data_IF_232569792080
#
_entry.id   IF_232569792080
#
_cell.length_a   1.000
_cell.length_b   1.000
_cell.length_c   1.000
_cell.angle_alpha   90.00
_cell.angle_beta   90.00
_cell.angle_gamma   90.00
#
_symmetry.space_group_name_H-M   'P 1'
#
loop_
_entity.id
_entity.type
_entity.pdbx_description
1 polymer ?
#
# COMPACT_ATOMS: atom_id res chain seq x y z
N UNK A 1 19.70 47.32 -23.57
CA UNK A 1 19.28 46.79 -22.78
C UNK A 1 18.19 45.79 -22.59
N UNK A 2 18.84 44.68 -22.69
CA UNK A 2 17.37 43.48 -22.62
C UNK A 2 17.64 42.76 -21.09
N UNK A 3 16.36 42.90 -20.90
CA UNK A 3 16.32 42.02 -19.11
C UNK A 3 15.44 40.79 -19.49
N UNK A 4 16.51 39.87 -19.57
CA UNK A 4 15.90 38.41 -19.49
C UNK A 4 15.04 38.60 -17.93
N UNK A 5 13.50 38.47 -17.93
CA UNK A 5 13.38 38.01 -16.51
C UNK A 5 13.36 36.76 -16.63
N UNK A 6 13.93 35.92 -15.52
CA UNK A 6 14.13 34.64 -15.41
C UNK A 6 12.79 34.66 -14.57
N UNK A 7 11.85 33.82 -15.15
CA UNK A 7 10.64 32.95 -14.69
C UNK A 7 11.28 31.74 -13.41
N UNK A 8 11.64 32.81 -12.58
CA UNK A 8 12.05 31.56 -11.32
C UNK A 8 10.43 30.70 -10.86
N UNK A 9 10.59 29.51 -11.72
CA UNK A 9 9.49 28.66 -11.45
C UNK A 9 9.22 27.93 -10.05
N UNK A 10 8.89 28.50 -8.72
CA UNK A 10 8.57 27.79 -7.56
C UNK A 10 7.71 26.68 -8.14
N UNK A 11 8.09 25.36 -8.31
CA UNK A 11 7.67 24.60 -8.49
C UNK A 11 7.58 23.92 -6.63
N UNK A 12 6.30 24.62 -6.32
CA UNK A 12 5.33 23.69 -5.29
C UNK A 12 5.32 22.39 -5.85
N UNK A 13 6.14 21.69 -4.79
CA UNK A 13 6.09 20.28 -4.10
C UNK A 13 4.42 20.39 -4.17
N UNK A 14 3.58 20.31 -4.65
CA UNK A 14 2.08 20.35 -3.70
C UNK A 14 2.20 18.69 -2.63
N UNK A 15 2.21 19.22 -1.20
CA UNK A 15 2.34 18.45 -0.65
C UNK A 15 1.39 17.07 -0.26
N UNK A 16 1.87 15.66 -0.46
CA UNK A 16 0.40 15.09 -0.95
C UNK A 16 -0.33 14.74 -0.03
N UNK A 17 -1.34 14.88 -0.38
CA UNK A 17 -2.45 14.59 0.88
C UNK A 17 -2.71 12.89 1.19
N UNK A 18 -2.32 12.79 2.47
CA UNK A 18 -2.77 11.90 3.41
C UNK A 18 -4.62 10.89 2.70
N UNK A 19 -4.18 10.08 2.27
CA UNK A 19 -5.28 9.29 2.14
C UNK A 19 -6.18 8.93 3.41
N UNK A 20 -5.17 8.77 4.48
CA UNK A 20 -6.11 8.55 5.42
C UNK A 20 -4.55 8.67 7.03
N UNK A 21 -5.18 9.28 8.31
CA UNK A 21 -3.99 8.84 9.30
C UNK A 21 -4.99 8.40 10.16
N UNK A 22 -4.35 7.46 11.30
CA UNK A 22 -4.85 6.86 12.20
C UNK A 22 -3.71 7.17 13.21
N UNK A 23 -4.34 7.67 14.90
CA UNK A 23 -3.68 7.32 16.41
C UNK A 23 -3.76 5.90 16.52
N UNK A 24 -2.43 5.59 16.37
CA UNK A 24 -2.33 3.91 17.10
C UNK A 24 -2.70 4.20 18.74
N UNK A 25 -3.11 3.39 19.26
CA UNK A 25 -3.11 2.80 20.89
C UNK A 25 -1.93 2.92 21.38
N UNK A 26 -1.76 3.68 22.61
CA UNK A 26 -0.40 3.75 23.06
C UNK A 26 0.55 1.98 23.07
N UNK A 27 -0.81 1.30 24.22
CA UNK A 27 -0.52 -0.27 23.90
C UNK A 27 -0.42 -1.40 22.76
N UNK A 28 -0.52 -0.71 21.88
CA UNK A 28 -0.66 -1.64 20.61
C UNK A 28 0.49 -2.81 20.31
N UNK A 29 -0.53 -3.94 20.53
CA UNK A 29 1.01 -5.17 20.29
C UNK A 29 1.52 -4.89 18.95
N UNK A 30 0.90 -4.75 18.10
CA UNK A 30 1.40 -5.17 16.80
C UNK A 30 1.57 -3.63 15.99
N UNK A 31 2.41 -3.39 15.28
CA UNK A 31 2.83 -2.74 14.12
C UNK A 31 1.44 -2.53 13.30
N UNK A 32 0.96 -0.89 13.12
CA UNK A 32 -0.20 -0.24 12.59
C UNK A 32 -0.08 0.53 11.70
N UNK A 33 -1.30 0.66 10.56
CA UNK A 33 -0.51 2.13 9.47
C UNK A 33 -1.48 2.69 10.33
N UNK A 34 -0.26 3.97 10.68
CA UNK A 34 -0.95 5.26 11.24
C UNK A 34 -0.82 6.61 9.70
N UNK A 35 -0.23 6.05 8.96
CA UNK A 35 -0.84 7.33 7.88
C UNK A 35 -0.29 6.34 6.31
N UNK A 36 -1.38 6.69 5.26
CA UNK A 36 -1.15 5.93 4.31
C UNK A 36 -0.98 7.23 3.22
N UNK A 37 -0.41 7.28 2.21
CA UNK A 37 -0.85 7.93 0.69
C UNK A 37 -0.85 7.23 -0.09
N UNK A 38 -1.99 7.09 -1.30
CA UNK A 38 -2.33 5.85 -2.21
C UNK A 38 -3.22 6.46 -3.37
N UNK A 39 -2.65 6.08 -4.58
CA UNK A 39 -3.23 7.21 -5.56
C UNK A 39 -2.96 6.40 -6.95
N UNK A 40 -2.99 6.38 -8.48
CA UNK A 40 -2.68 5.60 -9.20
C UNK A 40 -1.22 6.78 -9.67
N UNK A 41 -0.55 5.60 -10.02
CA UNK A 41 1.02 5.86 -10.90
C UNK A 41 1.01 4.98 -11.92
N UNK A 42 1.09 5.80 -13.08
CA UNK A 42 1.08 4.52 -14.74
C UNK A 42 -0.02 3.82 -14.75
N UNK A 43 0.25 2.58 -14.57
CA UNK A 43 -0.40 1.33 -15.08
C UNK A 43 -0.61 0.94 -13.22
N UNK A 44 0.08 1.60 -12.07
CA UNK A 44 -0.24 0.61 -10.71
C UNK A 44 -0.73 1.71 -9.80
N UNK A 45 -1.43 0.99 -9.00
CA UNK A 45 -1.51 1.89 -7.74
C UNK A 45 -0.40 1.80 -6.77
N UNK A 46 -0.10 3.11 -6.46
CA UNK A 46 1.43 3.62 -5.38
C UNK A 46 0.67 3.53 -4.01
N UNK A 47 1.86 2.78 -3.31
CA UNK A 47 1.45 3.34 -1.57
C UNK A 47 2.46 3.95 -0.86
N UNK A 48 2.05 4.14 -0.48
CA UNK A 48 2.98 5.01 0.74
C UNK A 48 2.18 4.73 2.37
N UNK A 49 3.08 3.28 3.14
CA UNK A 49 1.93 3.34 4.48
C UNK A 49 3.25 3.68 5.25
N UNK A 50 2.97 4.37 5.98
CA UNK A 50 3.48 4.54 7.63
C UNK A 50 2.96 3.70 8.44
N UNK A 51 4.01 2.64 9.07
CA UNK A 51 3.42 2.38 10.67
C UNK A 51 4.07 2.63 11.49
N UNK A 52 3.49 2.33 13.02
CA UNK A 52 3.39 3.17 14.65
C UNK A 52 5.25 2.33 14.99
N UNK A 53 5.53 1.73 14.25
CA UNK A 53 6.53 0.71 14.63
C UNK A 53 7.04 -0.05 13.78
N UNK A 54 8.39 -0.79 13.59
CA UNK A 54 8.76 -1.10 12.61
C UNK A 54 8.04 -2.76 12.38
N UNK A 55 7.71 -2.92 10.46
CA UNK A 55 6.85 -3.77 10.62
C UNK A 55 6.93 -5.13 10.64
N UNK A 56 8.54 -5.66 10.53
CA UNK A 56 9.32 -6.71 10.59
C UNK A 56 10.45 -6.95 11.14
N UNK A 57 11.15 -7.92 11.65
CA UNK A 57 12.40 -7.64 11.99
C UNK A 57 12.67 -8.16 13.22
N UNK A 58 13.25 -8.14 14.13
CA UNK A 58 13.91 -8.25 15.56
C UNK A 58 12.84 -7.06 16.37
N UNK A 59 12.44 -6.18 16.01
CA UNK A 59 12.26 -5.17 16.68
C UNK A 59 10.94 -5.45 16.63
N UNK A 60 10.32 -5.90 15.94
CA UNK A 60 8.43 -6.41 16.15
C UNK A 60 8.31 -7.98 17.00
N UNK A 61 9.47 -8.65 17.23
CA UNK A 61 9.51 -9.78 17.39
C UNK A 61 9.04 -10.99 17.01
N UNK A 62 7.30 -11.03 18.08
CA UNK A 62 6.39 -12.45 17.49
C UNK A 62 5.47 -11.51 17.56
N UNK A 63 5.00 -10.10 17.17
CA UNK A 63 4.25 -9.42 17.14
C UNK A 63 4.19 -8.28 15.60
N UNK A 64 5.05 -9.30 14.66
CA UNK A 64 5.30 -7.94 13.65
C UNK A 64 3.84 -8.13 13.01
N UNK A 65 4.03 -6.77 11.78
CA UNK A 65 3.00 -6.64 11.19
C UNK A 65 2.13 -7.96 10.41
N UNK A 66 0.67 -7.81 10.36
CA UNK A 66 -0.51 -8.60 9.75
C UNK A 66 -1.37 -7.73 9.41
N UNK A 67 -1.98 -6.68 8.46
CA UNK A 67 -2.41 -5.86 7.99
C UNK A 67 -2.77 -5.89 6.60
N UNK A 68 -4.27 -5.59 6.68
CA UNK A 68 -5.01 -5.60 5.18
C UNK A 68 -5.53 -4.67 4.83
N UNK A 69 -4.81 -3.77 3.52
CA UNK A 69 -5.20 -2.78 2.92
C UNK A 69 -6.06 -3.24 1.75
N UNK A 70 -7.36 -2.36 1.54
CA UNK A 70 -8.68 -3.15 0.85
C UNK A 70 -9.24 -1.99 -0.16
N UNK A 71 -8.71 -2.26 -1.71
CA UNK A 71 -8.75 -1.21 -2.96
C UNK A 71 -10.51 -2.01 -3.32
N UNK A 72 -11.62 -0.87 -3.39
CA UNK A 72 -11.96 -1.10 -4.54
C UNK A 72 -12.57 -0.38 -5.59
N UNK A 73 -11.55 -1.04 -6.87
CA UNK A 73 -11.01 -0.27 -7.72
C UNK A 73 -12.30 0.55 -8.68
N UNK A 74 -13.23 0.10 -8.30
CA UNK A 74 -14.61 0.87 -9.34
C UNK A 74 -15.36 1.79 -8.36
N UNK A 75 -15.04 1.87 -6.71
CA UNK A 75 -16.18 2.17 -5.64
C UNK A 75 -17.33 1.89 -5.57
N UNK A 76 -17.74 0.35 -6.34
CA UNK A 76 -19.22 -0.12 -6.25
C UNK A 76 -19.25 -1.18 -5.05
N UNK A 77 -19.70 -1.31 -4.04
CA UNK A 77 -20.41 -2.27 -3.43
C UNK A 77 -21.31 -3.32 -4.20
N UNK A 78 -21.12 -3.07 -5.16
CA UNK A 78 -21.90 -4.40 -6.22
C UNK A 78 -20.89 -5.60 -7.21
N UNK A 79 -19.34 -5.33 -6.81
CA UNK A 79 -18.63 -5.73 -7.39
C UNK A 79 -17.52 -6.55 -5.94
N UNK A 80 -16.61 -7.56 -6.38
CA UNK A 80 -15.47 -7.66 -5.18
C UNK A 80 -16.51 -8.59 -4.10
N UNK A 81 -15.52 -8.57 -2.91
CA UNK A 81 -15.65 -9.03 -1.77
C UNK A 81 -17.19 -8.82 -1.22
N UNK A 82 -17.64 -10.12 -0.74
CA UNK A 82 -19.16 -10.03 -0.28
C UNK A 82 -18.93 -10.24 1.22
N UNK A 83 -19.21 -9.84 2.18
CA UNK A 83 -19.14 -10.03 4.00
C UNK A 83 -20.56 -10.40 4.27
N UNK A 84 -20.98 -11.05 5.30
CA UNK A 84 -22.17 -11.43 5.67
C UNK A 84 -22.94 -9.97 5.94
N UNK A 85 -22.38 -9.16 6.57
CA UNK A 85 -22.96 -8.05 7.30
C UNK A 85 -23.14 -7.12 6.02
N UNK A 86 -24.49 -6.90 5.90
CA UNK A 86 -24.66 -5.97 4.61
C UNK A 86 -23.52 -4.47 4.50
N UNK A 87 -23.45 -4.24 5.48
CA UNK A 87 -22.96 -2.38 5.44
C UNK A 87 -21.50 -3.20 6.13
N UNK A 88 -20.47 -4.29 6.15
CA UNK A 88 -19.10 -4.44 6.26
C UNK A 88 -18.65 -3.68 5.25
N UNK A 89 -17.34 -2.87 5.59
CA UNK A 89 -16.43 -1.79 5.09
C UNK A 89 -16.08 -2.58 4.33
N UNK A 90 -15.78 -3.57 4.24
CA UNK A 90 -14.75 -4.53 3.52
C UNK A 90 -15.76 -5.18 1.86
N UNK A 91 -17.24 -4.94 2.05
CA UNK A 91 -17.89 -5.24 1.04
C UNK A 91 -17.70 -4.43 -0.69
N UNK A 92 -17.35 -4.89 -1.27
CA UNK A 92 -16.85 -4.27 -2.75
C UNK A 92 -15.27 -3.88 -2.90
N UNK A 93 -14.75 -4.66 -2.05
CA UNK A 93 -13.19 -4.49 -2.57
C UNK A 93 -12.95 -5.60 -3.42
N UNK A 94 -12.42 -5.17 -4.49
CA UNK A 94 -11.38 -6.38 -5.48
C UNK A 94 -10.43 -6.65 -5.48
N UNK A 95 -9.64 -6.00 -4.75
CA UNK A 95 -8.02 -6.58 -3.91
C UNK A 95 -7.78 -6.38 -2.22
N UNK A 96 -7.28 -6.87 -1.79
CA UNK A 96 -6.69 -7.14 -0.74
C UNK A 96 -5.23 -6.86 -1.16
N UNK A 97 -4.85 -6.14 -0.32
CA UNK A 97 -2.81 -6.48 -0.51
C UNK A 97 -2.76 -6.42 1.55
N UNK A 98 -1.90 -7.53 1.54
CA UNK A 98 -2.01 -8.49 2.61
C UNK A 98 -0.76 -7.80 3.16
N UNK A 99 0.09 -7.43 3.89
CA UNK A 99 0.94 -6.82 4.34
C UNK A 99 1.72 -7.88 5.65
N UNK A 100 2.59 -8.85 5.49
CA UNK A 100 3.05 -10.02 6.70
C UNK A 100 5.01 -9.46 6.86
N UNK A 101 4.98 -8.75 8.90
CA UNK A 101 6.23 -9.70 8.73
C UNK A 101 6.37 -10.93 8.99
N UNK A 102 7.52 -11.36 8.18
CA UNK A 102 7.39 -13.17 8.47
C UNK A 102 8.71 -13.30 9.03
N UNK A 103 8.21 -14.33 10.02
CA UNK A 103 10.20 -14.70 10.76
C UNK A 103 9.93 -15.86 10.85
N UNK A 104 11.43 -16.62 10.15
CA UNK A 104 11.21 -18.13 9.53
C UNK A 104 12.39 -17.98 10.98
N UNK A 105 11.67 -19.31 11.89
CA UNK A 105 12.76 -20.08 13.00
C UNK A 105 13.68 -21.07 12.35
N UNK A 106 14.54 -20.79 11.91
CA UNK A 106 15.72 -21.31 11.83
C UNK A 106 15.52 -22.73 11.58
N UNK A 107 15.45 -22.98 9.72
CA UNK A 107 14.90 -24.84 9.82
C UNK A 107 16.13 -25.91 9.94
N UNK A 108 17.19 -25.56 9.84
CA UNK A 108 18.42 -26.33 10.41
C UNK A 108 19.44 -25.75 11.36
N UNK A 109 20.19 -27.19 11.74
CA UNK A 109 20.99 -26.47 13.11
C UNK A 109 21.94 -25.84 12.42
N UNK A 110 21.89 -24.53 12.96
CA UNK A 110 23.00 -23.48 12.94
C UNK A 110 22.67 -22.05 11.80
N UNK A 111 21.65 -21.80 11.08
CA UNK A 111 21.32 -20.84 10.56
C UNK A 111 20.41 -19.60 11.17
N UNK A 112 21.04 -18.33 10.58
CA UNK A 112 20.32 -16.87 11.89
C UNK A 112 19.24 -17.19 11.40
N UNK A 113 17.92 -17.10 12.49
CA UNK A 113 16.27 -16.55 12.20
C UNK A 113 16.42 -16.07 10.91
N UNK A 114 15.63 -15.72 9.90
CA UNK A 114 15.75 -14.69 8.91
C UNK A 114 14.37 -14.24 8.97
N UNK A 115 14.36 -12.71 8.83
CA UNK A 115 12.74 -12.23 8.90
C UNK A 115 12.95 -11.20 7.25
N UNK A 116 11.75 -10.91 7.11
CA UNK A 116 11.66 -10.28 5.94
C UNK A 116 10.06 -10.33 5.85
N UNK A 117 9.80 -8.55 5.00
CA UNK A 117 8.62 -8.25 4.59
C UNK A 117 7.81 -9.01 3.91
N UNK A 118 6.94 -9.64 3.37
CA UNK A 118 5.68 -10.15 2.37
C UNK A 118 4.64 -9.58 2.47
N UNK A 119 4.27 -9.14 0.94
CA UNK A 119 2.94 -9.01 0.23
C UNK A 119 2.30 -9.63 -0.17
N UNK A 120 1.29 -10.18 0.12
CA UNK A 120 0.30 -10.78 -1.09
C UNK A 120 -0.70 -9.40 -1.69
N UNK A 121 -0.65 -9.64 -3.08
CA UNK A 121 -2.11 -9.16 -3.67
C UNK A 121 -2.87 -10.08 -3.94
N UNK A 122 -4.39 -10.27 -3.50
CA UNK A 122 -5.41 -10.87 -4.18
C UNK A 122 -6.46 -10.13 -4.90
N UNK A 123 -6.93 -10.53 -5.67
CA UNK A 123 -7.81 -10.31 -6.56
C UNK A 123 -9.12 -10.92 -5.99
N UNK A 124 -10.12 -10.36 -5.22
CA UNK A 124 -11.48 -10.65 -4.62
C UNK A 124 -12.08 -10.67 -5.72
N UNK A 125 -13.05 -11.54 -6.30
CA UNK A 125 -14.59 -11.67 -7.02
C UNK A 125 -15.32 -10.98 -6.53
N UNK A 126 -16.83 -11.75 -6.89
CA UNK A 126 -18.32 -11.63 -6.53
C UNK A 126 -18.29 -12.48 -5.74
N UNK A 127 -18.44 -13.60 -5.90
CA UNK A 127 -17.76 -14.85 -4.72
C UNK A 127 -17.24 -15.07 -3.63
N UNK A 128 -16.03 -13.83 -3.98
CA UNK A 128 -15.23 -13.85 -2.38
C UNK A 128 -15.89 -14.13 -1.26
N UNK A 129 -16.20 -14.53 -0.32
CA UNK A 129 -16.89 -14.04 1.37
C UNK A 129 -15.27 -14.01 2.31
N UNK A 130 -14.19 -13.93 2.33
CA UNK A 130 -13.22 -14.15 2.69
C UNK A 130 -12.20 -13.31 2.13
N UNK A 131 -10.90 -13.02 2.90
CA UNK A 131 -10.08 -12.61 2.09
C UNK A 131 -8.74 -13.62 0.75
N UNK A 132 -9.37 -15.01 1.30
CA UNK A 132 -8.56 -15.99 1.42
C UNK A 132 -9.28 -17.00 0.28
N UNK A 133 -10.75 -16.48 -0.02
CA UNK A 133 -11.04 -16.76 -1.27
C UNK A 133 -10.44 -15.93 -2.67
N UNK A 134 -9.97 -15.03 -2.21
CA UNK A 134 -9.36 -14.66 -3.39
C UNK A 134 -8.65 -15.24 -4.46
N UNK A 135 -8.14 -14.99 -5.93
CA UNK A 135 -7.08 -15.10 -6.51
C UNK A 135 -6.05 -14.50 -6.03
N UNK A 136 -4.45 -15.33 -5.95
CA UNK A 136 -3.14 -14.61 -5.73
C UNK A 136 -2.97 -14.13 -6.93
N UNK A 137 -2.68 -12.60 -7.29
CA UNK A 137 -1.86 -11.72 -8.43
C UNK A 137 -0.70 -11.92 -7.81
N UNK A 138 -0.31 -11.47 -6.78
CA UNK A 138 1.37 -11.50 -6.84
C UNK A 138 1.52 -11.92 -5.38
N UNK A 139 2.90 -12.32 -5.05
CA UNK A 139 3.38 -12.03 -3.71
C UNK A 139 5.11 -11.66 -3.49
N UNK A 140 4.97 -10.67 -3.01
CA UNK A 140 6.06 -9.40 -3.03
C UNK A 140 6.61 -10.04 -1.98
N UNK A 141 8.53 -9.82 -2.10
CA UNK A 141 9.30 -9.66 -1.06
C UNK A 141 10.32 -8.46 -1.08
N UNK A 142 10.17 -7.50 -0.31
CA UNK A 142 11.60 -6.66 -0.04
C UNK A 142 12.93 -6.62 -0.44
N UNK A 143 13.25 -8.27 -0.40
CA UNK A 143 14.22 -8.35 -1.18
C UNK A 143 14.84 -9.21 -2.16
N UNK A 144 13.48 -9.42 -2.97
CA UNK A 144 13.33 -9.94 -4.18
C UNK A 144 13.01 -8.90 -5.35
N UNK A 145 12.14 -8.06 -4.99
CA UNK A 145 11.01 -7.57 -5.83
C UNK A 145 11.47 -5.77 -5.45
N UNK A 146 12.94 -5.12 -4.74
CA UNK A 146 13.27 -3.59 -4.66
C UNK A 146 12.37 -2.85 -5.79
N UNK A 147 11.89 -3.14 -7.10
CA UNK A 147 11.33 -2.05 -7.74
C UNK A 147 9.54 -1.77 -7.60
N UNK A 148 9.44 -3.04 -6.99
CA UNK A 148 7.91 -2.62 -6.35
C UNK A 148 7.85 -2.80 -4.77
N UNK A 149 8.24 -3.21 -4.49
CA UNK A 149 8.78 -2.90 -2.71
C UNK A 149 9.77 -2.81 -1.88
N UNK A 150 9.83 -1.38 -1.19
CA UNK A 150 11.16 -0.62 -0.70
C UNK A 150 10.33 -0.78 0.84
N UNK A 151 11.39 -1.08 1.75
CA UNK A 151 11.20 -0.25 2.89
C UNK A 151 11.87 0.63 3.42
N UNK A 152 11.90 1.91 4.31
CA UNK A 152 12.70 2.94 4.57
C UNK A 152 12.07 2.96 6.38
N UNK A 153 12.70 2.01 7.23
CA UNK A 153 12.52 2.11 8.59
C UNK A 153 10.98 1.50 9.11
N UNK A 154 9.96 2.03 9.25
CA UNK A 154 8.63 2.33 9.33
C UNK A 154 7.73 3.16 8.16
N UNK A 155 8.29 3.03 7.23
CA UNK A 155 7.73 2.79 6.19
C UNK A 155 7.97 2.11 4.98
N UNK A 156 6.75 1.30 4.50
CA UNK A 156 6.40 0.27 3.16
C UNK A 156 6.02 1.50 1.99
N UNK A 157 6.75 1.16 1.36
CA UNK A 157 6.67 1.70 -0.51
C UNK A 157 6.73 0.43 -1.46
N UNK A 158 5.26 0.56 -1.80
CA UNK A 158 4.37 -0.23 -2.54
C UNK A 158 3.55 0.21 -4.36
N UNK A 159 3.66 -0.55 -4.94
CA UNK A 159 3.31 -0.70 -6.02
C UNK A 159 2.80 -2.04 -6.39
N UNK A 160 1.59 -1.64 -6.76
CA UNK A 160 0.12 -2.82 -6.76
C UNK A 160 0.05 -2.32 -8.29
N UNK A 161 -0.08 -3.54 -8.82
CA UNK A 161 -0.25 -3.67 -10.79
C UNK A 161 -2.04 -4.17 -10.79
N UNK A 162 -2.38 -2.37 -11.52
CA UNK A 162 -3.70 -2.73 -11.89
C UNK A 162 -4.39 -2.93 -13.25
N UNK A 163 -3.15 -3.92 -14.07
CA UNK A 163 -3.18 -3.96 -15.44
C UNK A 163 -4.29 -5.11 -15.56
N UNK A 164 -4.66 -6.02 -14.46
CA UNK A 164 -4.90 -7.34 -14.53
C UNK A 164 -6.86 -6.58 -15.34
N UNK A 165 -7.24 -7.89 -16.31
CA UNK A 165 -8.06 -8.24 -17.13
C UNK A 165 -9.61 -7.80 -16.15
N UNK A 166 -9.30 -8.62 -15.07
CA UNK A 166 -10.26 -9.22 -14.82
C UNK A 166 -10.64 -7.64 -13.34
N UNK A 167 -9.96 -6.71 -13.35
CA UNK A 167 -10.23 -5.53 -12.51
C UNK A 167 -10.58 -4.50 -12.67
N UNK A 168 -12.28 -3.85 -12.14
CA UNK A 168 -12.81 -3.31 -12.60
C UNK A 168 -12.30 -2.07 -12.73
N UNK A 169 -12.24 -0.82 -13.62
CA UNK A 169 -11.45 0.47 -13.32
C UNK A 169 -12.44 1.63 -13.34
N UNK A 170 -12.30 2.49 -12.68
CA UNK A 170 -13.08 3.98 -12.91
C UNK A 170 -12.39 5.14 -12.26
N UNK A 171 -12.66 6.24 -12.11
CA UNK A 171 -12.26 7.31 -11.94
C UNK A 171 -12.03 7.57 -10.69
N UNK A 172 -12.79 6.34 -10.03
CA UNK A 172 -12.73 6.64 -7.99
C UNK A 172 -12.45 5.77 -7.97
N UNK A 173 -11.35 5.44 -6.99
CA UNK A 173 -11.34 4.08 -6.06
C UNK A 173 -11.43 4.36 -4.65
N UNK A 174 -11.95 3.19 -3.47
CA UNK A 174 -11.95 3.60 -2.20
C UNK A 174 -11.04 2.47 -1.61
N UNK A 175 -10.63 2.88 -0.93
CA UNK A 175 -9.75 2.48 0.43
C UNK A 175 -10.25 1.84 1.33
N UNK A 176 -9.69 1.04 2.08
CA UNK A 176 -10.84 0.73 3.07
C UNK A 176 -9.50 -0.11 4.24
N UNK A 177 -9.24 0.48 5.46
CA UNK A 177 -8.26 -0.23 6.19
C UNK A 177 -8.74 -0.15 7.11
N UNK A 178 -8.92 -1.41 8.03
CA UNK A 178 -9.36 -2.25 9.51
C UNK A 178 -8.25 -1.94 10.39
N UNK A 179 -7.83 -0.91 11.53
CA UNK A 179 -6.97 -1.58 12.23
C UNK A 179 -7.47 -2.57 13.52
N UNK A 180 -7.13 -3.08 14.34
CA UNK A 180 -6.94 -4.13 15.04
C UNK A 180 -7.75 -3.57 16.01
N UNK A 181 -9.04 -3.79 16.43
CA UNK A 181 -9.63 -3.04 18.34
C UNK A 181 -10.91 -1.48 17.23
N UNK A 182 -10.05 -0.93 16.24
CA UNK A 182 -10.67 0.19 16.22
C UNK A 182 -12.28 0.39 15.17
N UNK A 183 -12.53 1.64 14.81
CA UNK A 183 -13.38 1.65 13.70
C UNK A 183 -12.93 1.49 12.31
N UNK A 184 -13.10 1.59 11.00
CA UNK A 184 -12.80 1.35 9.73
C UNK A 184 -12.70 2.50 9.14
N UNK A 185 -11.03 2.90 8.90
CA UNK A 185 -10.98 4.22 7.66
C UNK A 185 -11.60 3.63 6.40
N UNK A 186 -11.94 4.90 6.09
CA UNK A 186 -12.22 4.52 4.33
C UNK A 186 -11.83 5.93 3.64
N UNK A 187 -11.35 6.14 2.43
CA UNK A 187 -10.92 7.34 1.74
C UNK A 187 -11.47 6.75 0.29
N UNK A 188 -11.94 7.99 -0.34
CA UNK A 188 -11.77 7.90 -2.04
C UNK A 188 -10.54 8.81 -2.29
N UNK A 189 -9.85 7.98 -3.04
CA UNK A 189 -8.30 8.31 -4.12
C UNK A 189 -9.34 8.65 -5.35
N UNK A 190 -8.69 8.81 -6.66
CA UNK A 190 -8.69 8.90 -7.43
C UNK A 190 -8.05 7.39 -8.08
N UNK A 191 -9.30 6.76 -9.04
CA UNK A 191 -8.75 5.60 -9.95
C UNK A 191 -8.12 5.62 -10.98
N UNK A 192 -8.01 4.72 -11.67
CA UNK A 192 -6.73 4.08 -12.81
C UNK A 192 -7.42 5.21 -14.03
N UNK A 193 -8.89 4.86 -14.43
CA UNK A 193 -9.59 5.73 -15.63
C UNK A 193 -9.71 7.58 -15.23
N UNK A 194 -8.03 8.28 -15.92
CA UNK A 194 -8.29 9.58 -16.06
C UNK A 194 -7.20 10.07 -14.83
N UNK A 195 -6.72 9.25 -14.08
CA UNK A 195 -5.54 9.64 -13.31
C UNK A 195 -4.24 10.04 -14.32
N UNK A 196 -4.16 10.05 -15.73
CA UNK A 196 -3.24 10.46 -16.48
C UNK A 196 -3.30 11.57 -16.83
N UNK A 197 -2.88 12.85 -16.06
CA UNK A 197 -2.79 14.43 -16.26
C UNK A 197 -2.17 14.76 -15.06
N UNK A 198 -0.95 14.87 -14.64
CA UNK A 198 0.09 15.66 -13.89
C UNK A 198 -0.11 15.51 -12.51
N UNK A 199 -1.21 14.55 -11.98
CA UNK A 199 -1.17 14.62 -10.25
C UNK A 199 -1.18 13.55 -9.36
N UNK A 200 -0.68 12.46 -10.47
CA UNK A 200 -0.26 10.48 -9.74
C UNK A 200 0.30 11.03 -8.50
N UNK A 201 0.05 9.95 -7.54
CA UNK A 201 1.40 9.70 -5.89
C UNK A 201 2.32 9.36 -6.95
N UNK A 202 3.32 10.44 -6.68
CA UNK A 202 4.73 9.39 -7.26
C UNK A 202 5.92 9.23 -5.96
N UNK A 203 5.43 7.90 -5.74
CA UNK A 203 6.42 7.30 -4.91
C UNK A 203 7.48 6.53 -5.43
N UNK A 204 7.60 6.04 -6.54
CA UNK A 204 8.77 5.47 -7.43
C UNK A 204 8.86 6.45 -8.34
N UNK A 205 10.20 6.88 -8.12
CA UNK A 205 10.57 7.84 -9.30
C UNK A 205 10.99 6.97 -10.34
N UNK A 206 10.99 6.78 -11.56
CA UNK A 206 11.04 6.19 -12.71
C UNK A 206 11.08 4.95 -12.64
N UNK A 207 10.50 4.20 -11.97
CA UNK A 207 10.10 2.84 -11.92
C UNK A 207 11.64 2.26 -10.78
N UNK A 208 12.06 2.89 -9.91
CA UNK A 208 12.88 2.63 -9.40
C UNK A 208 13.24 3.55 -8.29
N UNK A 209 13.33 3.37 -6.96
CA UNK A 209 13.62 3.94 -5.61
C UNK A 209 15.28 5.33 -6.53
N UNK A 210 14.70 6.08 -6.33
CA UNK A 210 15.77 6.94 -7.50
C UNK A 210 16.54 6.76 -7.06
N UNK A 211 17.84 6.95 -7.60
CA UNK A 211 19.50 6.53 -6.87
C UNK A 211 19.05 7.93 -5.59
N UNK A 212 19.62 8.04 -4.52
CA UNK A 212 19.60 9.19 -3.90
C UNK A 212 20.53 9.93 -4.65
N UNK A 213 20.17 11.88 -5.08
CA UNK A 213 20.96 12.41 -5.56
C UNK A 213 21.97 13.00 -4.54
N UNK A 214 22.97 12.67 -4.45
CA UNK A 214 24.64 12.74 -3.39
C UNK A 214 24.54 12.40 -2.12
N UNK A 215 24.93 11.25 -2.59
CA UNK A 215 25.55 10.41 -1.37
C UNK A 215 27.20 10.97 -2.01
N UNK A 216 27.94 11.87 -2.80
CA UNK A 216 29.52 11.95 -2.26
C UNK A 216 29.90 11.33 -1.27
N UNK A 217 31.08 10.70 -1.72
CA UNK A 217 32.24 9.74 -0.66
C UNK A 217 32.60 10.15 -0.01
#
# INVERSE_FOLDING_TARGET
>A
MLLCTLLAGTAFAAKERATFRYTAPPEGERPVIVNAVIGPQGSDFAMRLRFDKVPFGDACKNRCANTTVLLDTDNSKQTGLRLAAKNAPGNGADVAVIIQGVRDHASQQGAPPASWLRVKVRLLGSEASTLDDGELLAELNHRQDPERLHVDGETLYLLVDATSPSLPAARRARVVYQPPGARPLQATIPGMIGGGSGKGVRIFKDGSWGKARDATP
#
